data_IF_388616296767
#
_entry.id   IF_388616296767
#
_cell.length_a   1.000
_cell.length_b   1.000
_cell.length_c   1.000
_cell.angle_alpha   90.00
_cell.angle_beta   90.00
_cell.angle_gamma   90.00
#
_symmetry.space_group_name_H-M   'P 1'
#
loop_
_entity.id
_entity.type
_entity.pdbx_description
1 polymer ?
#
# COMPACT_ATOMS: atom_id res chain seq x y z
N UNK A 1 -7.47 -21.88 19.34
CA UNK A 1 -6.57 -20.27 18.70
C UNK A 1 -4.96 -20.11 18.61
N UNK A 2 -4.36 -20.54 17.40
CA UNK A 2 -3.41 -20.38 17.03
C UNK A 2 -2.93 -21.44 15.56
N UNK A 3 -3.71 -21.16 15.05
CA UNK A 3 -3.02 -22.03 13.62
C UNK A 3 -1.70 -21.20 12.89
N UNK A 4 -1.38 -21.82 12.00
CA UNK A 4 -0.52 -21.21 10.87
C UNK A 4 -1.27 -20.19 10.18
N UNK A 5 -2.47 -20.54 9.78
CA UNK A 5 -3.21 -19.61 8.72
C UNK A 5 -3.36 -17.90 10.02
N UNK A 6 -3.64 -18.10 11.08
CA UNK A 6 -3.39 -16.93 11.76
C UNK A 6 -2.55 -16.22 12.35
N UNK A 7 -0.90 -17.04 12.19
CA UNK A 7 -0.29 -16.45 12.15
C UNK A 7 -0.01 -15.59 10.61
N UNK A 8 0.15 -16.09 9.69
CA UNK A 8 0.27 -15.60 8.28
C UNK A 8 -1.05 -14.37 8.22
N UNK A 9 -1.68 -14.26 9.04
CA UNK A 9 -2.60 -13.04 8.51
C UNK A 9 -2.34 -11.98 9.56
N UNK A 10 -1.75 -12.39 10.65
CA UNK A 10 -1.11 -11.16 11.32
C UNK A 10 0.15 -10.69 11.00
N UNK A 11 0.81 -11.96 10.63
CA UNK A 11 2.05 -11.14 10.28
C UNK A 11 2.07 -10.45 8.58
N UNK A 12 1.05 -10.72 7.75
CA UNK A 12 1.18 -9.84 6.54
C UNK A 12 0.18 -8.61 6.98
N UNK A 13 -1.10 -8.90 7.83
CA UNK A 13 -1.43 -7.61 7.88
C UNK A 13 -0.89 -6.49 9.14
N UNK A 14 0.13 -7.23 9.29
CA UNK A 14 1.18 -6.16 10.38
C UNK A 14 2.48 -5.95 9.99
N UNK A 15 2.53 -6.62 8.68
CA UNK A 15 3.57 -5.86 7.55
C UNK A 15 3.42 -4.63 7.07
N UNK A 16 1.87 -5.05 5.84
CA UNK A 16 0.96 -4.25 5.53
C UNK A 16 0.75 -2.82 6.20
N UNK A 17 0.35 -2.91 7.71
CA UNK A 17 -0.01 -2.12 8.66
C UNK A 17 1.32 -0.90 8.84
N UNK A 18 2.38 -1.62 8.80
CA UNK A 18 3.60 -0.69 8.66
C UNK A 18 4.20 -0.23 7.68
N UNK A 19 4.11 -0.77 6.48
CA UNK A 19 4.69 0.09 5.21
C UNK A 19 3.52 1.07 4.69
N UNK A 20 2.35 0.70 5.19
CA UNK A 20 1.29 2.07 5.35
C UNK A 20 2.04 3.03 6.63
N UNK A 21 2.23 2.98 7.66
CA UNK A 21 2.90 3.78 8.55
C UNK A 21 3.44 4.32 8.10
N UNK A 22 4.87 3.89 7.82
CA UNK A 22 5.96 4.65 7.07
C UNK A 22 5.79 5.64 6.15
N UNK A 23 4.63 5.22 5.41
CA UNK A 23 4.39 7.17 5.03
C UNK A 23 3.28 8.14 5.18
N UNK A 24 3.53 7.81 6.64
CA UNK A 24 2.77 8.73 7.40
C UNK A 24 3.35 10.38 7.34
N UNK A 25 4.71 10.65 7.25
CA UNK A 25 5.20 11.86 6.85
C UNK A 25 4.69 12.90 6.06
N UNK A 26 4.44 11.90 4.59
CA UNK A 26 3.73 12.73 3.74
C UNK A 26 2.44 12.52 3.92
N UNK A 27 1.37 11.73 3.96
CA UNK A 27 0.24 11.38 4.45
C UNK A 27 -0.67 12.88 5.64
N UNK A 28 0.39 12.93 6.59
CA UNK A 28 0.00 13.60 7.33
C UNK A 28 -0.42 14.94 6.92
N UNK A 29 0.71 15.46 5.61
CA UNK A 29 0.63 17.02 4.96
C UNK A 29 -0.46 17.07 4.09
N UNK A 30 -1.00 16.03 3.63
CA UNK A 30 -2.21 15.61 2.67
C UNK A 30 -3.71 15.59 3.12
N UNK A 31 -3.56 15.17 4.29
CA UNK A 31 -4.97 14.33 4.87
C UNK A 31 -5.16 14.85 6.25
N UNK A 32 -4.35 15.24 6.93
CA UNK A 32 -4.25 15.81 8.57
C UNK A 32 -4.22 17.42 8.61
N UNK A 33 -3.42 17.95 7.41
CA UNK A 33 -3.45 19.43 7.54
C UNK A 33 -4.38 20.26 6.73
N UNK A 34 -4.98 21.68 7.50
CA UNK A 34 -5.90 22.10 6.48
C UNK A 34 -5.42 24.01 6.71
N UNK A 35 -4.93 25.14 5.86
CA UNK A 35 -5.08 24.39 4.36
C UNK A 35 -4.63 24.02 3.44
N UNK A 36 -4.74 22.84 2.82
CA UNK A 36 -4.07 22.24 1.96
C UNK A 36 -2.57 23.25 1.22
N UNK A 37 -1.64 23.47 1.24
CA UNK A 37 -0.50 24.43 0.77
C UNK A 37 0.07 23.69 -0.87
N UNK A 38 0.87 24.29 -1.74
CA UNK A 38 1.12 24.11 -2.36
C UNK A 38 2.38 23.29 -2.15
N UNK A 39 3.08 24.17 -1.26
CA UNK A 39 4.31 23.51 -0.88
C UNK A 39 4.14 22.03 -0.11
N UNK A 40 3.05 21.63 0.74
CA UNK A 40 2.69 20.33 0.95
C UNK A 40 2.62 18.98 0.35
N UNK A 41 1.85 19.44 -0.90
CA UNK A 41 1.64 18.26 -1.90
C UNK A 41 3.16 18.61 -2.45
N UNK A 42 3.92 19.39 -2.72
CA UNK A 42 5.49 19.73 -3.34
C UNK A 42 6.14 18.64 -2.79
N UNK A 43 6.25 18.53 -1.66
CA UNK A 43 6.78 18.02 -0.53
C UNK A 43 6.69 16.25 -0.25
N UNK A 44 4.83 16.09 -0.35
CA UNK A 44 4.80 15.06 -0.37
C UNK A 44 4.87 14.07 -1.73
N UNK A 45 4.62 14.83 -3.05
CA UNK A 45 5.25 13.93 -4.05
C UNK A 45 6.29 13.83 -4.26
N UNK A 46 7.20 14.58 -3.68
CA UNK A 46 8.83 14.41 -3.90
C UNK A 46 9.69 13.32 -2.59
N UNK A 47 8.42 13.55 -1.56
CA UNK A 47 9.26 11.98 -0.58
C UNK A 47 7.95 10.71 -1.67
N UNK A 48 6.96 10.75 -2.10
CA UNK A 48 7.03 9.44 -2.62
C UNK A 48 7.50 9.19 -4.08
N UNK A 49 7.87 9.95 -4.52
CA UNK A 49 8.72 9.58 -6.01
C UNK A 49 10.26 9.20 -5.61
N UNK A 50 10.32 9.32 -4.62
CA UNK A 50 11.74 8.91 -3.69
C UNK A 50 11.98 7.33 -3.42
N UNK A 51 10.44 7.61 -2.50
CA UNK A 51 10.92 6.56 -1.51
C UNK A 51 9.79 5.44 -1.90
N UNK A 52 8.64 5.48 -2.35
CA UNK A 52 7.56 4.11 -2.91
C UNK A 52 8.27 4.15 -4.26
N UNK A 53 7.94 4.91 -5.40
CA UNK A 53 8.34 4.68 -6.43
C UNK A 53 9.43 3.59 -7.02
N UNK A 54 10.93 3.84 -6.40
CA UNK A 54 12.21 3.25 -6.53
C UNK A 54 11.71 1.54 -5.80
N UNK A 55 10.17 1.52 -4.96
CA UNK A 55 10.02 0.22 -4.02
C UNK A 55 9.57 -0.44 -5.23
N UNK A 56 8.15 0.28 -5.92
CA UNK A 56 7.56 -0.35 -6.77
C UNK A 56 8.15 -0.78 -8.08
N UNK A 57 9.06 -0.26 -8.89
CA UNK A 57 9.92 -0.48 -9.99
C UNK A 57 10.69 -1.50 -9.67
N UNK A 58 11.47 -1.66 -8.09
CA UNK A 58 11.93 -2.54 -7.90
C UNK A 58 11.70 -4.14 -7.94
N UNK A 59 11.85 -5.35 -8.44
CA UNK A 59 10.84 -6.43 -9.00
C UNK A 59 11.42 -7.09 -7.68
N UNK A 60 12.09 -7.21 -6.53
CA UNK A 60 12.64 -7.84 -5.32
C UNK A 60 11.38 -7.64 -4.48
N UNK A 61 11.42 -6.40 -4.38
CA UNK A 61 10.65 -5.37 -3.19
C UNK A 61 9.49 -5.39 -3.33
N UNK A 62 8.89 -5.04 -5.13
CA UNK A 62 7.56 -4.77 -5.18
C UNK A 62 7.12 -7.04 -5.18
N UNK A 63 7.55 -7.82 -5.63
CA UNK A 63 7.01 -9.28 -4.78
C UNK A 63 7.13 -9.25 -3.73
N UNK A 64 7.94 -8.82 -2.89
CA UNK A 64 7.77 -8.80 -1.59
C UNK A 64 5.88 -8.18 -0.60
N UNK A 65 6.21 -6.92 -1.66
CA UNK A 65 5.17 -6.37 -0.90
C UNK A 65 3.88 -6.96 -1.40
N UNK A 66 3.84 -7.18 -2.96
CA UNK A 66 2.63 -8.12 -3.23
C UNK A 66 2.28 -9.14 -2.92
N UNK A 67 3.03 -10.15 -2.85
CA UNK A 67 3.12 -11.20 -2.41
C UNK A 67 2.81 -11.17 -1.15
N UNK A 68 2.83 -10.14 -0.20
CA UNK A 68 2.88 -10.57 1.63
C UNK A 68 1.30 -10.27 1.39
N UNK A 69 0.88 -8.94 0.28
CA UNK A 69 -0.79 -8.61 0.59
C UNK A 69 -1.95 -10.17 -0.09
N UNK A 70 -1.19 -10.82 -1.58
CA UNK A 70 -1.44 -11.21 -1.61
C UNK A 70 -1.37 -12.49 -1.25
N UNK A 71 -0.81 -13.38 -0.20
CA UNK A 71 -0.77 -14.45 0.56
C UNK A 71 -2.19 -14.47 1.91
N UNK A 72 -1.76 -13.03 2.31
CA UNK A 72 -2.25 -12.89 3.53
C UNK A 72 -3.92 -12.89 3.28
N UNK A 73 -4.33 -12.10 2.12
CA UNK A 73 -5.90 -11.81 1.58
C UNK A 73 -6.09 -13.26 1.07
N UNK A 74 -5.35 -13.93 0.78
CA UNK A 74 -5.91 -15.40 0.14
C UNK A 74 -5.90 -16.29 1.34
N UNK A 75 -5.11 -15.73 2.03
CA UNK A 75 -5.31 -17.27 3.49
C UNK A 75 -6.25 -16.71 4.58
N UNK A 76 -5.96 -15.43 4.47
CA UNK A 76 -7.71 -14.59 5.12
C UNK A 76 -9.37 -14.84 4.60
N UNK A 77 -9.23 -15.16 2.98
CA UNK A 77 -10.42 -15.01 2.39
C UNK A 77 -10.77 -16.89 2.61
N UNK A 78 -9.93 -17.77 2.25
CA UNK A 78 -9.99 -19.38 3.21
C UNK A 78 -10.70 -19.61 4.13
N UNK A 79 -10.07 -18.89 5.23
CA UNK A 79 -10.02 -18.98 6.83
C UNK A 79 -11.54 -18.30 6.78
N UNK A 80 -12.00 -17.33 6.26
CA UNK A 80 -13.59 -16.58 6.33
C UNK A 80 -15.02 -17.77 5.72
N UNK A 81 -14.30 -18.38 4.59
CA UNK A 81 -15.05 -19.30 3.88
C UNK A 81 -15.08 -20.47 4.52
N UNK A 82 -13.96 -20.94 5.15
CA UNK A 82 -14.01 -22.38 6.16
C UNK A 82 -14.69 -22.32 7.24
N UNK A 83 -15.02 -20.82 8.11
CA UNK A 83 -15.87 -21.41 8.84
C UNK A 83 -15.40 -21.57 10.29
N UNK A 84 -14.20 -22.49 10.48
CA UNK A 84 -13.99 -23.76 11.62
C UNK A 84 -12.96 -22.78 12.83
N UNK A 85 -12.25 -21.32 12.20
CA UNK A 85 -11.95 -20.95 13.40
C UNK A 85 -11.84 -19.11 12.73
N UNK A 86 -12.54 -18.98 12.23
CA UNK A 86 -12.62 -17.26 12.18
C UNK A 86 -13.18 -16.30 12.85
N UNK A 87 -12.33 -15.57 13.32
CA UNK A 87 -12.85 -14.49 13.61
C UNK A 87 -13.21 -13.22 13.03
N UNK A 88 -14.24 -13.19 12.15
CA UNK A 88 -15.09 -12.22 12.00
C UNK A 88 -14.38 -10.91 12.18
N UNK A 89 -14.44 -10.40 13.25
CA UNK A 89 -13.95 -8.74 13.50
C UNK A 89 -12.43 -8.83 12.62
N UNK A 90 -11.60 -9.90 13.55
CA UNK A 90 -10.05 -9.68 12.62
C UNK A 90 -9.79 -9.89 11.70
N UNK A 91 -10.77 -10.79 10.96
CA UNK A 91 -10.63 -11.61 9.32
C UNK A 91 -11.12 -10.30 8.55
N UNK A 92 -12.36 -9.86 9.02
CA UNK A 92 -13.26 -8.18 8.52
C UNK A 92 -12.06 -7.13 8.21
N UNK A 93 -11.23 -6.67 9.47
CA UNK A 93 -11.16 -5.52 9.22
C UNK A 93 -9.53 -5.74 8.44
N UNK A 94 -8.44 -6.72 8.58
CA UNK A 94 -7.30 -7.89 7.76
C UNK A 94 -7.71 -7.58 6.40
N UNK A 95 -8.92 -7.73 5.63
CA UNK A 95 -9.96 -8.42 4.41
C UNK A 95 -10.16 -6.54 4.28
N UNK A 96 -10.70 -5.63 4.90
CA UNK A 96 -10.48 -4.34 4.35
C UNK A 96 -8.74 -3.67 4.34
N UNK A 97 -7.86 -3.86 4.96
CA UNK A 97 -7.14 -3.67 5.41
C UNK A 97 -6.03 -3.87 3.47
N UNK A 98 -6.20 -5.19 3.26
CA UNK A 98 -5.69 -5.48 2.39
C UNK A 98 -6.30 -4.81 1.02
N UNK A 99 -7.90 -4.42 1.08
CA UNK A 99 -7.54 -3.63 0.33
C UNK A 99 -7.66 -2.01 0.09
N UNK A 100 -7.69 -1.45 1.07
CA UNK A 100 -7.52 -0.45 1.30
C UNK A 100 -5.91 -0.36 0.62
N UNK A 101 -4.86 -0.81 1.44
CA UNK A 101 -3.34 -0.90 0.99
C UNK A 101 -3.41 -1.55 -0.46
N UNK A 102 -4.15 -1.91 -0.89
CA UNK A 102 -4.01 -2.83 -2.49
C UNK A 102 -4.60 -1.39 -3.65
N UNK A 103 -5.77 -1.06 -3.17
CA UNK A 103 -5.95 0.34 -3.94
C UNK A 103 -4.77 1.54 -3.48
N UNK A 104 -4.65 1.86 -2.78
CA UNK A 104 -3.49 2.74 -2.67
C UNK A 104 -1.99 2.65 -3.87
N UNK A 105 -1.44 1.31 -3.62
CA UNK A 105 -0.02 0.76 -4.22
C UNK A 105 -0.51 0.91 -5.60
N UNK A 106 -2.13 0.07 -5.81
CA UNK A 106 -2.41 0.51 -7.22
C UNK A 106 -2.73 1.61 -7.96
N UNK A 107 -2.62 2.84 -7.13
CA UNK A 107 -3.43 4.31 -7.70
C UNK A 107 -1.68 4.75 -7.60
N UNK A 108 -0.84 4.38 -6.76
CA UNK A 108 0.61 4.89 -7.05
C UNK A 108 0.89 3.87 -8.30
N UNK A 109 0.96 2.73 -8.64
CA UNK A 109 2.02 2.30 -9.64
C UNK A 109 1.18 3.01 -11.24
N UNK A 110 0.08 2.89 -10.99
CA UNK A 110 -0.65 3.43 -12.07
C UNK A 110 -0.18 4.87 -12.49
N UNK A 111 -0.44 5.76 -11.09
CA UNK A 111 0.37 7.26 -11.36
C UNK A 111 1.82 6.84 -12.69
N UNK A 112 2.92 5.98 -11.73
CA UNK A 112 3.93 5.88 -11.78
C UNK A 112 4.19 5.54 -13.81
N UNK A 113 3.34 4.45 -14.19
CA UNK A 113 3.42 3.83 -15.16
C UNK A 113 3.26 4.73 -16.51
N UNK A 114 1.73 6.17 -15.86
CA UNK A 114 1.22 7.28 -16.94
C UNK A 114 2.44 8.18 -17.32
N UNK A 115 3.37 8.44 -15.96
CA UNK A 115 4.29 9.31 -15.73
C UNK A 115 5.81 8.93 -16.67
N UNK A 116 5.88 7.61 -16.79
CA UNK A 116 6.70 6.71 -18.00
C UNK A 116 6.29 7.15 -19.13
N UNK A 117 5.04 7.18 -19.72
CA UNK A 117 4.50 7.17 -20.73
C UNK A 117 4.96 8.55 -21.30
N UNK A 118 4.58 9.30 -20.97
CA UNK A 118 5.03 10.71 -21.09
C UNK A 118 6.16 10.77 -21.96
N UNK A 119 6.10 11.61 -23.43
CA UNK A 119 7.35 12.03 -23.91
C UNK A 119 7.83 13.25 -22.96
N UNK A 120 9.46 13.07 -23.56
CA UNK A 120 10.18 13.78 -22.97
C UNK A 120 10.04 15.38 -22.76
N UNK A 121 9.38 15.85 -24.18
CA UNK A 121 9.27 16.95 -24.05
C UNK A 121 8.11 17.32 -23.55
N UNK A 122 7.04 17.27 -23.04
CA UNK A 122 5.98 17.40 -21.91
C UNK A 122 6.68 17.23 -20.39
N UNK A 123 7.48 16.72 -20.24
CA UNK A 123 8.25 16.54 -18.53
C UNK A 123 9.18 18.23 -18.37
N UNK A 124 9.50 17.98 -19.73
CA UNK A 124 11.12 19.44 -19.57
C UNK A 124 10.35 20.74 -19.55
N UNK A 125 9.13 20.78 -19.57
CA UNK A 125 8.52 21.93 -20.11
C UNK A 125 7.43 22.65 -18.88
N UNK A 126 7.48 21.70 -18.36
CA UNK A 126 6.50 21.73 -17.02
C UNK A 126 7.17 21.52 -15.00
N UNK A 127 8.42 21.38 -15.79
CA UNK A 127 9.75 21.12 -14.55
C UNK A 127 10.13 23.00 -14.30
#
# INVERSE_FOLDING_TARGET
>A
MGGPATAVVVGSTSFLLGTLAMHWTADHLLLWQSPITPDSLLRSYTYYSRSLLPVLNSPPHAVILYGAGLIGSAVTLLKALGGRESNWLFDGASLFLFSSAGLVYYNNALISAYLCSLPFSFLARNI
#
